data_IF_463944267112
#
_entry.id   IF_463944267112
#
_cell.length_a   1.000
_cell.length_b   1.000
_cell.length_c   1.000
_cell.angle_alpha   90.00
_cell.angle_beta   90.00
_cell.angle_gamma   90.00
#
_symmetry.space_group_name_H-M   'P 1'
#
loop_
_entity.id
_entity.type
_entity.pdbx_description
1 polymer ?
#
# COMPACT_ATOMS: atom_id res chain seq x y z
N UNK A 1 -9.78 -4.31 -11.48
CA UNK A 1 -10.06 -5.51 -12.65
C UNK A 1 -9.86 -4.40 -14.03
N UNK A 2 -8.62 -4.48 -14.14
CA UNK A 2 -8.19 -3.71 -15.61
C UNK A 2 -8.43 -4.16 -17.08
N UNK A 3 -9.48 -4.04 -17.37
CA UNK A 3 -9.74 -4.23 -19.01
C UNK A 3 -8.72 -4.67 -19.66
N UNK A 4 -8.33 -5.46 -20.58
CA UNK A 4 -7.91 -5.50 -21.79
C UNK A 4 -8.01 -6.20 -22.90
N UNK A 5 -7.46 -6.13 -24.03
CA UNK A 5 -8.01 -6.95 -24.82
C UNK A 5 -7.35 -8.58 -25.11
N UNK A 6 -6.38 -8.70 -23.60
CA UNK A 6 -5.73 -9.89 -23.62
C UNK A 6 -6.77 -10.33 -22.88
N UNK A 7 -7.38 -10.04 -21.84
CA UNK A 7 -8.37 -10.28 -20.99
C UNK A 7 -8.14 -9.28 -19.59
N UNK A 8 -8.62 -10.19 -18.38
CA UNK A 8 -8.53 -8.85 -17.27
C UNK A 8 -6.98 -9.00 -16.94
N UNK A 9 -6.77 -8.07 -16.35
CA UNK A 9 -5.85 -7.27 -15.12
C UNK A 9 -5.80 -7.42 -14.01
N UNK A 10 -5.28 -7.55 -12.95
CA UNK A 10 -5.88 -8.27 -11.83
C UNK A 10 -4.50 -7.09 -11.13
N UNK A 11 -4.82 -5.79 -9.93
CA UNK A 11 -4.00 -4.99 -9.24
C UNK A 11 -4.00 -6.09 -8.10
N UNK A 12 -3.09 -5.87 -7.31
CA UNK A 12 -3.49 -5.75 -5.77
C UNK A 12 -1.99 -4.83 -5.00
N UNK A 13 -2.32 -3.69 -4.70
CA UNK A 13 -1.87 -2.89 -3.80
C UNK A 13 -1.70 -2.43 -2.30
N UNK A 14 -0.52 -2.07 -1.75
CA UNK A 14 -0.54 -1.49 -0.61
C UNK A 14 -0.28 -0.30 -0.69
N UNK A 15 -0.88 0.48 0.64
CA UNK A 15 -1.38 2.19 0.90
C UNK A 15 -0.86 2.09 2.37
N UNK A 16 0.15 2.85 2.84
CA UNK A 16 0.44 3.18 3.98
C UNK A 16 -0.55 4.29 4.36
N UNK A 17 -1.40 4.07 5.30
CA UNK A 17 -2.08 5.21 5.79
C UNK A 17 -1.68 6.23 6.62
N UNK A 18 -0.36 6.66 7.06
CA UNK A 18 0.37 7.51 7.47
C UNK A 18 0.70 8.58 6.54
N UNK A 19 1.29 8.31 5.66
CA UNK A 19 1.49 8.81 4.32
C UNK A 19 1.23 8.92 2.80
N UNK A 20 -0.15 8.05 2.85
CA UNK A 20 -0.59 7.53 1.65
C UNK A 20 0.16 7.08 0.13
N UNK A 21 1.40 6.99 0.92
CA UNK A 21 2.11 6.37 -0.13
C UNK A 21 1.83 4.74 -0.81
N UNK A 22 1.79 4.64 -2.03
CA UNK A 22 1.91 3.39 -2.56
C UNK A 22 3.02 2.51 -2.26
N UNK A 23 3.06 1.48 -1.37
CA UNK A 23 4.48 1.01 -0.86
C UNK A 23 4.93 -0.56 -1.25
N UNK A 24 3.39 -0.55 -2.29
CA UNK A 24 3.75 -2.16 -3.00
C UNK A 24 2.42 -2.27 -3.42
N UNK A 25 2.75 -2.47 -5.07
CA UNK A 25 1.51 -3.13 -5.73
C UNK A 25 2.04 -4.27 -6.78
N UNK A 26 1.05 -4.71 -7.58
CA UNK A 26 1.79 -5.98 -7.82
C UNK A 26 0.65 -6.32 -9.07
N UNK A 27 0.53 -6.81 -10.22
CA UNK A 27 -0.22 -7.25 -11.26
C UNK A 27 -0.20 -8.80 -11.27
N UNK A 28 -1.74 -9.27 -11.76
CA UNK A 28 -1.37 -10.45 -12.60
C UNK A 28 -2.82 -11.25 -13.40
N UNK A 29 -2.63 -11.72 -14.18
CA UNK A 29 -4.23 -12.35 -14.89
C UNK A 29 -5.23 -12.98 -14.33
N UNK A 30 -4.67 -13.10 -12.64
CA UNK A 30 -5.31 -14.15 -12.20
C UNK A 30 -5.31 -13.24 -10.40
N UNK A 31 -7.28 -13.24 -10.04
CA UNK A 31 -7.10 -12.58 -8.92
C UNK A 31 -6.91 -13.41 -7.51
N UNK A 32 -6.34 -14.50 -6.98
CA UNK A 32 -5.90 -15.08 -6.22
C UNK A 32 -4.92 -14.42 -4.96
N UNK A 33 -5.16 -15.00 -4.49
CA UNK A 33 -3.86 -15.10 -2.86
C UNK A 33 -2.38 -15.35 -3.43
N UNK A 34 -1.70 -15.40 -4.29
CA UNK A 34 -0.60 -15.40 -4.81
C UNK A 34 0.07 -14.07 -5.18
N UNK A 35 -1.00 -13.52 -6.02
CA UNK A 35 -0.99 -12.03 -6.06
C UNK A 35 -1.07 -10.96 -5.13
N UNK A 36 -1.92 -11.29 -3.97
CA UNK A 36 -1.54 -10.49 -2.76
C UNK A 36 -0.48 -10.73 -1.71
N UNK A 37 -0.15 -11.82 -1.66
CA UNK A 37 1.05 -12.26 -1.06
C UNK A 37 2.83 -11.65 -1.64
N UNK A 38 2.42 -12.13 -3.01
CA UNK A 38 3.25 -11.01 -3.97
C UNK A 38 3.93 -9.82 -3.40
N UNK A 39 2.45 -8.67 -3.58
CA UNK A 39 2.50 -7.25 -2.60
C UNK A 39 3.08 -7.01 -1.85
N UNK A 40 2.70 -8.24 -0.52
CA UNK A 40 2.91 -8.08 0.61
C UNK A 40 4.18 -8.43 0.94
N UNK A 41 4.99 -9.46 0.41
CA UNK A 41 6.53 -9.40 0.69
C UNK A 41 7.01 -8.34 0.14
N UNK A 42 6.84 -8.04 -0.99
CA UNK A 42 7.75 -6.46 -1.40
C UNK A 42 7.40 -5.39 -0.72
N UNK A 43 6.18 -5.23 0.01
CA UNK A 43 6.28 -4.36 0.92
C UNK A 43 6.94 -4.27 2.13
N UNK A 44 6.83 -6.16 2.18
CA UNK A 44 8.06 -5.85 3.95
C UNK A 44 9.30 -5.97 3.52
N UNK A 45 9.69 -6.15 2.04
CA UNK A 45 10.99 -5.87 1.49
C UNK A 45 11.16 -4.48 1.43
N UNK A 46 10.61 -3.73 0.96
CA UNK A 46 11.16 -2.28 0.83
C UNK A 46 10.72 -1.57 2.01
N UNK A 47 10.57 -2.13 3.54
CA UNK A 47 10.63 -1.03 4.26
C UNK A 47 11.05 -1.75 5.69
N UNK A 48 12.05 -1.42 6.35
CA UNK A 48 12.18 -1.81 7.62
C UNK A 48 11.37 -1.85 8.79
N UNK A 49 10.19 -2.79 8.50
CA UNK A 49 9.15 -2.82 9.27
C UNK A 49 9.39 -3.78 10.81
N UNK A 50 9.57 -3.45 11.97
CA UNK A 50 9.76 -4.03 13.34
C UNK A 50 8.63 -5.01 13.34
N UNK A 51 8.46 -6.27 13.88
CA UNK A 51 7.84 -7.16 14.14
C UNK A 51 6.30 -6.37 14.97
N UNK A 52 5.46 -6.43 15.03
CA UNK A 52 4.12 -5.76 15.79
C UNK A 52 3.82 -4.24 15.26
N UNK A 53 4.30 -3.76 14.71
CA UNK A 53 4.37 -2.36 13.94
C UNK A 53 3.33 -2.08 13.05
N UNK A 54 3.32 -3.32 12.24
CA UNK A 54 2.47 -3.42 10.93
C UNK A 54 1.09 -4.08 11.30
N UNK A 55 -0.17 -3.01 11.06
CA UNK A 55 -1.26 -3.53 10.83
C UNK A 55 -1.84 -3.39 9.24
N UNK A 56 -2.46 -4.96 8.85
CA UNK A 56 -2.93 -5.20 7.55
C UNK A 56 -3.73 -4.72 7.80
N UNK A 57 -4.86 -3.86 7.10
CA UNK A 57 -6.08 -4.25 6.84
C UNK A 57 -6.35 -4.85 5.53
N UNK A 58 -7.36 -5.15 5.44
CA UNK A 58 -7.76 -6.40 4.16
C UNK A 58 -9.35 -6.31 4.06
N UNK A 59 -9.97 -5.97 2.63
CA UNK A 59 -11.51 -6.14 2.86
C UNK A 59 -11.40 -8.36 2.63
N UNK A 60 -12.75 -8.68 3.20
CA UNK A 60 -13.53 -9.58 3.41
C UNK A 60 -12.84 -10.37 2.20
N UNK A 61 -12.53 -10.61 1.46
CA UNK A 61 -12.10 -11.13 0.26
C UNK A 61 -11.92 -12.34 0.36
N UNK A 62 -11.90 -13.86 -0.15
CA UNK A 62 -12.33 -15.01 -0.03
C UNK A 62 -10.48 -15.52 -0.45
N UNK A 63 -9.59 -14.30 -1.23
CA UNK A 63 -8.22 -14.14 -1.32
C UNK A 63 -7.35 -13.85 0.33
N UNK A 64 -7.97 -13.12 1.12
CA UNK A 64 -7.34 -12.25 2.08
C UNK A 64 -8.08 -12.96 3.51
N UNK A 65 -8.92 -14.03 3.15
CA UNK A 65 -8.94 -15.25 4.17
C UNK A 65 -8.54 -16.17 3.94
N UNK A 66 -7.35 -16.67 2.66
CA UNK A 66 -6.77 -17.50 2.82
C UNK A 66 -5.63 -18.11 3.92
N UNK A 67 -5.57 -19.54 4.11
CA UNK A 67 -4.49 -19.93 5.06
C UNK A 67 -3.38 -19.38 5.08
N UNK A 68 -2.76 -19.51 3.55
CA UNK A 68 -1.17 -18.58 3.09
C UNK A 68 -1.00 -17.71 3.26
N UNK A 69 -1.96 -16.31 3.33
CA UNK A 69 -1.83 -14.96 3.73
C UNK A 69 -1.99 -14.87 5.23
N UNK A 70 -2.75 -15.57 6.13
CA UNK A 70 -2.68 -15.57 7.69
C UNK A 70 -1.59 -15.76 7.84
N UNK A 71 -1.22 -17.17 7.57
CA UNK A 71 0.19 -17.83 8.18
C UNK A 71 1.17 -16.85 7.47
N UNK A 72 1.45 -16.05 6.30
CA UNK A 72 2.68 -15.02 6.14
C UNK A 72 2.77 -14.16 7.41
N UNK A 73 1.18 -13.23 7.57
CA UNK A 73 0.86 -12.35 8.47
C UNK A 73 1.43 -12.60 9.63
N UNK A 74 0.75 -14.08 10.29
CA UNK A 74 1.21 -14.06 11.60
C UNK A 74 2.81 -14.51 11.55
N UNK A 75 3.74 -14.96 10.90
CA UNK A 75 4.96 -15.18 10.62
C UNK A 75 6.14 -13.84 10.67
N UNK A 76 5.37 -12.68 9.85
CA UNK A 76 5.99 -11.46 9.74
C UNK A 76 5.80 -10.68 11.11
N UNK A 77 4.97 -11.64 12.13
CA UNK A 77 4.72 -10.26 13.24
C UNK A 77 3.66 -9.35 12.85
N UNK A 78 2.96 -9.29 11.91
CA UNK A 78 2.11 -8.87 11.45
C UNK A 78 0.67 -8.50 12.26
N UNK A 79 0.04 -8.30 13.01
CA UNK A 79 -1.43 -8.02 13.11
C UNK A 79 -2.35 -8.00 12.08
N UNK A 80 -2.89 -9.12 11.79
CA UNK A 80 -3.97 -9.07 11.09
C UNK A 80 -5.29 -8.40 11.38
N UNK A 81 -5.63 -7.37 11.33
CA UNK A 81 -6.71 -6.86 11.44
C UNK A 81 -7.83 -6.84 10.72
N UNK A 82 -8.58 -8.43 10.55
CA UNK A 82 -9.68 -8.68 10.11
C UNK A 82 -11.04 -7.98 10.47
N UNK A 83 -10.71 -6.78 10.39
CA UNK A 83 -12.03 -6.01 11.16
C UNK A 83 -13.05 -6.46 11.95
N UNK A 84 -13.49 -6.25 13.29
CA UNK A 84 -14.66 -6.56 13.37
C UNK A 84 -15.42 -5.85 12.93
N UNK A 85 -16.90 -5.95 12.48
CA UNK A 85 -18.16 -4.72 11.58
C UNK A 85 -17.80 -3.57 12.16
N UNK A 86 -17.26 -2.80 11.33
CA UNK A 86 -17.22 -1.21 11.58
C UNK A 86 -15.72 -0.44 11.45
N UNK A 87 -14.99 -1.22 10.97
CA UNK A 87 -13.25 -0.27 10.41
C UNK A 87 -13.63 0.71 8.75
N UNK A 88 -14.65 1.31 8.93
CA UNK A 88 -14.94 2.33 7.54
C UNK A 88 -13.75 3.29 7.00
N UNK A 89 -13.03 2.91 8.22
CA UNK A 89 -11.70 4.30 7.69
C UNK A 89 -10.76 3.41 6.64
N UNK A 90 -10.00 2.43 7.09
CA UNK A 90 -9.67 1.67 6.38
C UNK A 90 -10.28 1.36 4.83
N UNK A 91 -11.19 0.53 4.76
CA UNK A 91 -11.69 0.37 3.64
C UNK A 91 -11.93 1.90 3.04
N UNK A 92 -11.98 2.97 3.40
CA UNK A 92 -12.42 3.85 2.71
C UNK A 92 -10.83 4.61 2.42
N UNK A 93 -9.91 4.35 2.87
CA UNK A 93 -8.44 4.45 2.40
C UNK A 93 -7.92 3.64 0.56
N UNK A 94 -8.63 2.19 0.93
CA UNK A 94 -8.75 1.36 -0.21
C UNK A 94 -9.16 2.00 -1.47
N UNK A 95 -10.82 2.09 -0.76
CA UNK A 95 -11.52 2.45 -1.62
C UNK A 95 -11.43 3.72 -2.56
N UNK A 96 -10.76 4.78 -1.89
CA UNK A 96 -10.26 5.81 -2.38
C UNK A 96 -9.03 5.89 -3.62
N UNK A 97 -7.75 4.44 -3.37
CA UNK A 97 -7.21 4.53 -3.82
C UNK A 97 -7.56 4.11 -5.41
N UNK A 98 -8.53 2.96 -5.24
CA UNK A 98 -9.75 2.38 -6.31
C UNK A 98 -9.93 3.63 -7.26
N UNK A 99 -10.67 4.21 -6.48
CA UNK A 99 -11.15 5.47 -7.17
C UNK A 99 -10.56 6.07 -8.25
N UNK A 100 -8.85 6.89 -7.46
CA UNK A 100 -8.27 7.05 -8.16
C UNK A 100 -7.52 6.85 -9.37
N UNK A 101 -6.96 5.33 -9.11
CA UNK A 101 -6.59 4.61 -10.29
C UNK A 101 -7.24 4.08 -11.40
N UNK A 102 -9.09 4.11 -11.29
CA UNK A 102 -9.54 4.19 -12.14
C UNK A 102 -10.05 5.52 -13.07
N UNK A 103 -9.88 6.33 -12.51
CA UNK A 103 -10.61 7.70 -12.65
C UNK A 103 -9.48 8.62 -14.03
N UNK A 104 -8.28 8.35 -12.84
CA UNK A 104 -6.73 9.07 -13.33
C UNK A 104 -6.13 8.46 -14.56
N UNK A 105 -5.89 7.03 -14.02
CA UNK A 105 -5.15 6.15 -14.76
C UNK A 105 -5.59 5.27 -16.13
N UNK A 106 -6.99 5.29 -15.63
CA UNK A 106 -7.46 3.82 -16.49
C UNK A 106 -8.67 4.25 -17.12
N UNK A 107 -9.47 5.37 -16.83
CA UNK A 107 -10.36 6.07 -17.52
C UNK A 107 -10.22 6.47 -18.76
N UNK A 108 -10.85 6.26 -19.82
CA UNK A 108 -10.68 6.50 -21.39
C UNK A 108 -9.68 5.96 -21.84
N UNK A 109 -8.63 5.04 -21.53
CA UNK A 109 -8.17 4.26 -21.97
C UNK A 109 -8.67 2.46 -22.16
N UNK A 110 -7.89 2.06 -23.33
CA UNK A 110 -8.02 0.66 -23.94
C UNK A 110 -6.66 0.16 -24.18
N UNK A 111 -6.17 -1.12 -23.19
CA UNK A 111 -5.07 -1.82 -23.61
C UNK A 111 -5.51 -2.91 -24.57
N UNK A 112 -4.10 -2.98 -25.00
CA UNK A 112 -3.65 -3.96 -26.22
C UNK A 112 -3.28 -5.12 -24.80
N UNK A 113 -2.30 -4.85 -24.67
CA UNK A 113 -1.74 -6.16 -23.56
C UNK A 113 -2.30 -5.48 -22.17
N UNK A 114 -1.32 -6.76 -21.46
CA UNK A 114 -2.16 -6.47 -20.21
C UNK A 114 -0.11 -5.56 -19.86
N UNK A 115 0.71 -6.08 -20.70
CA UNK A 115 1.90 -5.16 -20.33
C UNK A 115 1.75 -3.65 -20.26
N UNK A 116 0.91 -3.40 -21.69
CA UNK A 116 0.71 -2.14 -21.70
C UNK A 116 -0.44 -1.01 -20.72
N UNK A 117 -0.95 -2.32 -19.72
CA UNK A 117 -1.86 -1.64 -18.32
C UNK A 117 -0.64 -1.68 -17.52
N UNK A 118 -0.04 -2.56 -17.11
CA UNK A 118 1.03 -2.86 -16.38
C UNK A 118 1.71 -1.23 -16.57
N UNK A 119 2.58 -1.17 -17.51
CA UNK A 119 3.38 -0.05 -17.71
C UNK A 119 2.51 1.30 -17.16
N UNK A 120 1.16 1.31 -17.74
CA UNK A 120 0.25 2.55 -17.37
C UNK A 120 0.51 2.41 -15.75
N UNK A 121 0.09 1.52 -15.19
CA UNK A 121 0.23 1.61 -14.04
C UNK A 121 1.49 1.73 -13.03
N UNK A 122 2.87 1.63 -13.86
CA UNK A 122 4.24 1.87 -13.50
C UNK A 122 4.06 3.39 -13.37
N UNK A 123 3.37 4.14 -14.65
CA UNK A 123 3.95 5.88 -14.87
C UNK A 123 2.73 6.01 -13.76
N UNK A 124 1.95 5.77 -13.55
CA UNK A 124 0.66 6.61 -12.75
C UNK A 124 1.70 6.42 -11.40
N UNK A 125 1.54 5.31 -11.02
CA UNK A 125 1.29 5.17 -9.54
C UNK A 125 3.21 5.39 -8.80
N UNK A 126 4.12 4.91 -9.88
CA UNK A 126 5.99 5.17 -9.48
C UNK A 126 6.37 6.57 -9.93
N UNK A 127 5.64 6.65 -10.58
CA UNK A 127 6.00 8.27 -12.06
C UNK A 127 5.13 9.34 -11.48
N UNK A 128 3.99 9.46 -11.03
CA UNK A 128 3.48 10.45 -10.97
C UNK A 128 2.83 10.77 -9.41
N UNK A 129 2.13 9.55 -9.12
CA UNK A 129 1.10 9.42 -7.33
C UNK A 129 1.82 9.25 -6.62
N UNK A 130 2.97 8.73 -6.25
CA UNK A 130 4.58 8.64 -5.08
C UNK A 130 5.15 10.17 -5.16
N UNK A 131 5.22 10.17 -6.26
CA UNK A 131 6.16 11.36 -6.12
C UNK A 131 5.90 12.67 -6.18
N UNK A 132 4.57 13.00 -6.96
CA UNK A 132 4.14 14.15 -7.64
C UNK A 132 2.60 14.57 -7.47
N UNK A 133 2.04 13.79 -6.98
CA UNK A 133 0.36 13.82 -6.83
C UNK A 133 0.20 14.52 -5.84
N UNK A 134 -0.04 15.98 -5.60
CA UNK A 134 -0.46 16.82 -4.73
C UNK A 134 -1.66 16.61 -3.57
N UNK A 135 -1.51 16.39 -2.55
CA UNK A 135 -2.79 15.86 -1.91
C UNK A 135 -3.18 17.41 -0.51
N UNK A 136 -4.15 17.83 -0.45
CA UNK A 136 -4.82 18.82 0.40
C UNK A 136 -4.90 18.02 1.98
N UNK A 137 -4.59 16.59 1.97
CA UNK A 137 -4.45 16.48 3.70
C UNK A 137 -3.40 16.10 3.95
N UNK A 138 -2.15 15.81 2.98
CA UNK A 138 -0.65 15.74 3.02
C UNK A 138 -0.12 17.27 4.03
N UNK A 139 -0.89 18.34 3.48
CA UNK A 139 -0.38 19.53 3.42
C UNK A 139 -0.11 20.13 1.98
N UNK A 140 -0.76 20.02 1.38
CA UNK A 140 -0.52 20.61 -0.12
C UNK A 140 1.62 19.91 -0.69
N UNK A 141 1.26 18.48 -0.25
CA UNK A 141 2.65 17.40 -0.33
C UNK A 141 2.15 16.46 -1.02
N UNK A 142 3.06 15.44 -2.00
CA UNK A 142 2.80 14.43 -2.72
C UNK A 142 3.29 13.19 -1.38
N UNK A 143 3.12 12.00 -1.67
CA UNK A 143 2.90 10.84 -0.40
C UNK A 143 4.75 10.87 -0.31
N UNK A 144 5.38 10.76 -1.13
CA UNK A 144 7.03 10.98 -0.76
C UNK A 144 7.58 12.39 -0.49
N UNK A 145 6.89 13.42 -0.81
CA UNK A 145 7.69 14.71 -0.36
C UNK A 145 7.44 14.71 1.30
N UNK A 146 5.78 14.00 1.63
CA UNK A 146 5.34 14.19 2.89
C UNK A 146 5.77 13.24 3.96
N UNK A 147 6.53 12.06 3.37
CA UNK A 147 7.32 10.81 4.25
C UNK A 147 8.76 11.76 4.46
N UNK A 148 9.46 12.04 3.46
CA UNK A 148 10.56 12.98 3.31
C UNK A 148 10.77 14.19 4.28
N UNK A 149 9.79 14.84 4.53
CA UNK A 149 9.68 15.68 5.21
C UNK A 149 9.21 15.67 6.92
N UNK A 150 8.67 14.11 6.98
CA UNK A 150 8.31 13.81 8.69
C UNK A 150 9.60 13.43 9.09
N UNK A 151 10.21 12.37 8.14
CA UNK A 151 11.93 11.47 8.68
C UNK A 151 12.97 12.51 9.07
N UNK A 152 13.01 14.07 8.13
CA UNK A 152 13.65 14.74 8.23
C UNK A 152 13.54 15.71 9.54
N UNK A 153 12.04 16.13 9.74
CA UNK A 153 11.82 16.81 11.02
C UNK A 153 12.41 15.63 12.28
N UNK A 154 11.68 14.70 12.02
CA UNK A 154 12.19 13.96 13.14
C UNK A 154 13.53 13.44 13.27
N UNK A 155 14.43 13.69 12.62
CA UNK A 155 15.55 13.65 12.58
C UNK A 155 16.50 15.22 13.60
N UNK A 156 15.99 15.85 12.92
CA UNK A 156 16.10 17.00 13.49
C UNK A 156 15.85 17.52 15.07
N UNK A 157 14.88 16.66 15.45
CA UNK A 157 14.32 16.42 16.36
C UNK A 157 14.58 15.83 17.68
N UNK A 158 15.40 14.94 17.41
CA UNK A 158 16.33 14.06 18.14
C UNK A 158 17.50 14.96 18.56
N UNK A 159 17.26 15.01 19.95
CA UNK A 159 18.71 15.85 20.08
C UNK A 159 19.84 15.07 19.88
N UNK A 160 21.26 15.53 19.78
CA UNK A 160 22.37 15.08 20.16
C UNK A 160 22.46 14.59 21.91
N UNK A 161 21.68 13.73 21.96
CA UNK A 161 21.60 13.17 23.48
C UNK A 161 22.70 12.31 23.47
N UNK A 162 24.25 12.80 23.97
CA UNK A 162 25.34 12.44 24.00
C UNK A 162 24.87 11.80 25.49
N UNK A 163 24.19 10.70 25.97
CA UNK A 163 24.50 10.41 27.19
C UNK A 163 23.07 9.24 26.81
N UNK A 164 23.98 7.67 26.84
CA UNK A 164 23.47 6.42 27.73
C UNK A 164 21.96 5.96 27.03
N UNK A 165 21.88 5.08 26.51
CA UNK A 165 21.05 3.79 26.61
C UNK A 165 19.70 4.14 26.57
N UNK A 166 19.01 2.42 25.82
CA UNK A 166 17.95 1.57 26.17
C UNK A 166 16.66 2.30 25.71
N UNK A 167 16.65 1.28 24.73
CA UNK A 167 15.17 0.70 24.55
C UNK A 167 13.79 1.39 23.75
N UNK A 168 12.88 0.52 23.01
CA UNK A 168 12.04 0.57 22.47
C UNK A 168 11.01 1.15 21.49
N UNK A 169 10.16 0.89 20.53
CA UNK A 169 9.20 0.97 19.93
C UNK A 169 8.43 1.95 19.29
N UNK A 170 8.20 2.38 18.15
CA UNK A 170 6.98 2.74 16.86
C UNK A 170 6.21 2.14 15.94
N UNK A 171 5.11 1.87 16.47
CA UNK A 171 3.82 1.76 15.70
C UNK A 171 3.44 2.93 14.66
N UNK A 172 3.35 1.62 13.19
CA UNK A 172 2.83 2.35 11.94
C UNK A 172 1.98 1.11 10.96
N UNK A 173 0.41 1.89 11.29
CA UNK A 173 -0.68 1.12 10.57
C UNK A 173 -0.22 0.89 9.18
N UNK A 174 -1.16 0.43 8.13
CA UNK A 174 -1.13 0.20 6.97
C UNK A 174 -1.92 -0.38 6.12
N UNK A 175 -2.93 -0.23 5.17
CA UNK A 175 -4.03 -0.24 4.69
C UNK A 175 -3.77 -0.91 3.06
N UNK A 176 -4.60 -1.97 2.93
CA UNK A 176 -4.49 -2.81 2.12
C UNK A 176 -5.74 -3.33 1.17
N UNK A 177 -6.23 -3.00 -0.03
CA UNK A 177 -7.12 -3.61 -0.86
C UNK A 177 -7.26 -3.91 -2.10
N UNK A 178 -8.26 -4.47 -2.85
CA UNK A 178 -7.91 -5.07 -4.21
C UNK A 178 -9.48 -4.80 -5.04
N UNK A 179 -9.28 -4.71 -6.19
CA UNK A 179 -10.26 -4.06 -7.17
C UNK A 179 -10.16 -4.90 -8.47
#
# INVERSE_FOLDING_TARGET
MIPTREGPLWLSAIRDAFSRRVVAWETSAHADADLVLSSLEYALTSREVAPGELVHHADHGTQYTSIKLTTRLVRAGIQASMGSVGDSFDNALAENLWILVKTECIRGRTFATRAEANLALFEYIDGFYNPRRIQKRLGYLSPIEFEEKHYADQAAAEPVNLRSRCLSGRDHCVSAGQA
#
